data_IF_356472085452
#
_entry.id   IF_356472085452
#
_cell.length_a   1.000
_cell.length_b   1.000
_cell.length_c   1.000
_cell.angle_alpha   90.00
_cell.angle_beta   90.00
_cell.angle_gamma   90.00
#
_symmetry.space_group_name_H-M   'P 1'
#
loop_
_entity.id
_entity.type
_entity.pdbx_description
1 polymer ?
#
# COMPACT_ATOMS: atom_id res chain seq x y z
N UNK A 1 -51.31 -24.93 8.43
CA UNK A 1 -50.90 -23.52 8.92
C UNK A 1 -50.04 -23.86 9.95
N UNK A 2 -50.23 -24.98 10.92
CA UNK A 2 -49.14 -25.36 12.33
C UNK A 2 -47.99 -25.52 11.53
N UNK A 3 -47.92 -26.05 10.51
CA UNK A 3 -46.14 -25.88 9.72
C UNK A 3 -45.48 -24.74 9.33
N UNK A 4 -46.33 -23.76 9.30
CA UNK A 4 -45.63 -22.26 8.76
C UNK A 4 -45.47 -22.15 10.57
N UNK A 5 -46.18 -22.19 10.87
CA UNK A 5 -45.79 -21.43 12.00
C UNK A 5 -44.82 -21.86 13.27
N UNK A 6 -44.76 -23.42 12.52
CA UNK A 6 -43.03 -23.79 13.32
C UNK A 6 -42.31 -23.55 12.48
N UNK A 7 -42.13 -22.87 11.27
CA UNK A 7 -40.95 -22.72 10.71
C UNK A 7 -40.73 -21.44 11.11
N UNK A 8 -41.34 -20.14 11.36
CA UNK A 8 -41.35 -19.13 11.81
C UNK A 8 -40.89 -18.87 13.19
N UNK A 9 -41.04 -19.73 14.10
CA UNK A 9 -41.03 -19.88 15.40
C UNK A 9 -39.38 -20.49 16.06
N UNK A 10 -39.29 -21.46 14.56
CA UNK A 10 -37.99 -22.01 14.49
C UNK A 10 -37.08 -21.04 14.49
N UNK A 11 -37.23 -19.72 12.79
CA UNK A 11 -36.28 -18.72 12.58
C UNK A 11 -36.43 -17.31 13.66
N UNK A 12 -37.26 -17.34 14.47
CA UNK A 12 -37.01 -16.74 15.63
C UNK A 12 -36.33 -17.18 16.71
N UNK A 13 -35.98 -18.60 16.85
CA UNK A 13 -35.42 -18.88 17.57
C UNK A 13 -33.85 -18.88 17.64
N UNK A 14 -33.42 -19.11 15.92
CA UNK A 14 -31.82 -18.98 15.76
C UNK A 14 -32.08 -17.80 15.60
N UNK A 15 -32.82 -16.87 15.46
CA UNK A 15 -32.19 -15.59 15.46
C UNK A 15 -32.53 -14.93 16.69
N UNK A 16 -32.88 -15.52 17.85
CA UNK A 16 -32.18 -14.98 19.27
C UNK A 16 -31.16 -15.27 19.94
N UNK A 17 -30.86 -16.76 18.81
CA UNK A 17 -29.84 -17.74 19.52
C UNK A 17 -28.16 -17.07 18.63
N UNK A 18 -28.90 -16.59 17.37
CA UNK A 18 -27.48 -15.83 16.85
C UNK A 18 -27.10 -14.19 17.42
N UNK A 19 -28.06 -13.44 17.88
CA UNK A 19 -27.75 -12.61 18.77
C UNK A 19 -27.63 -12.29 19.78
N UNK A 20 -27.39 -13.82 20.67
CA UNK A 20 -27.40 -14.09 22.46
C UNK A 20 -25.50 -14.36 21.55
N UNK A 21 -25.30 -15.03 20.82
CA UNK A 21 -23.97 -15.41 20.63
C UNK A 21 -22.61 -14.22 19.71
N UNK A 22 -23.49 -12.99 19.64
CA UNK A 22 -23.28 -12.00 18.91
C UNK A 22 -22.85 -11.29 19.76
N UNK A 23 -22.62 -10.92 21.22
CA UNK A 23 -22.43 -10.21 22.27
C UNK A 23 -21.19 -10.20 22.93
N UNK A 24 -20.81 -11.53 22.74
CA UNK A 24 -19.65 -11.98 23.16
C UNK A 24 -18.55 -11.97 22.28
N UNK A 25 -19.38 -11.54 21.11
CA UNK A 25 -18.14 -11.88 19.68
C UNK A 25 -17.79 -10.47 19.43
N UNK A 26 -18.70 -9.84 19.84
CA UNK A 26 -18.30 -7.82 19.54
C UNK A 26 -17.14 -7.51 20.87
N UNK A 27 -17.80 -7.95 21.76
CA UNK A 27 -17.11 -7.78 23.46
C UNK A 27 -15.54 -7.87 22.75
N UNK A 28 -15.09 -9.62 22.17
CA UNK A 28 -13.61 -9.81 21.68
C UNK A 28 -13.51 -8.65 20.32
N UNK A 29 -14.41 -8.25 19.53
CA UNK A 29 -13.99 -7.19 18.74
C UNK A 29 -13.59 -6.13 19.15
N UNK A 30 -14.31 -5.80 20.02
CA UNK A 30 -13.83 -4.54 20.58
C UNK A 30 -12.16 -4.33 21.43
N UNK A 31 -11.88 -5.87 21.76
CA UNK A 31 -10.65 -6.24 22.72
C UNK A 31 -9.57 -5.71 21.86
N UNK A 32 -9.48 -6.81 20.26
CA UNK A 32 -9.37 -6.79 19.40
C UNK A 32 -8.82 -5.77 18.92
N UNK A 33 -9.50 -4.15 18.53
CA UNK A 33 -9.29 -3.18 18.37
C UNK A 33 -8.78 -1.99 19.24
N UNK A 34 -9.05 -2.20 20.24
CA UNK A 34 -8.11 -1.48 21.22
C UNK A 34 -7.01 -2.55 21.61
N UNK A 35 -6.51 -3.38 21.55
CA UNK A 35 -5.08 -3.74 21.48
C UNK A 35 -4.56 -3.81 20.27
N UNK A 36 -4.92 -3.90 18.61
CA UNK A 36 -4.50 -3.69 17.30
C UNK A 36 -4.00 -2.37 17.29
N UNK A 37 -4.64 -1.30 18.01
CA UNK A 37 -4.81 0.39 17.82
C UNK A 37 -3.09 0.43 18.45
N UNK A 38 -3.24 -0.06 19.77
CA UNK A 38 -1.64 -0.05 20.59
C UNK A 38 -0.61 -0.64 19.65
N UNK A 39 -1.14 -1.69 19.56
CA UNK A 39 -0.02 -2.55 18.47
C UNK A 39 0.49 -2.06 17.35
N UNK A 40 -0.52 -1.09 16.76
CA UNK A 40 -0.07 0.02 15.39
C UNK A 40 0.43 0.87 15.60
N UNK A 41 0.44 2.02 17.03
CA UNK A 41 1.30 2.94 17.41
C UNK A 41 2.54 2.29 17.55
N UNK A 42 2.63 1.23 18.31
CA UNK A 42 3.93 0.89 18.91
C UNK A 42 4.88 0.63 17.45
N UNK A 43 4.35 0.03 16.34
CA UNK A 43 4.71 -0.18 15.06
C UNK A 43 5.14 0.84 14.30
N UNK A 44 4.69 1.90 14.13
CA UNK A 44 4.79 3.13 14.03
C UNK A 44 5.95 3.70 14.80
N UNK A 45 6.00 4.11 15.60
CA UNK A 45 6.97 4.41 16.75
C UNK A 45 8.25 3.44 16.38
N UNK A 46 8.35 2.54 16.34
CA UNK A 46 9.55 1.74 15.90
C UNK A 46 9.85 2.10 14.66
N UNK A 47 9.53 2.23 13.81
CA UNK A 47 9.60 2.18 12.32
C UNK A 47 10.07 3.86 12.29
N UNK A 48 9.62 4.79 12.65
CA UNK A 48 9.91 5.81 12.45
C UNK A 48 11.57 6.16 13.70
N UNK A 49 11.37 5.67 14.72
CA UNK A 49 12.60 5.82 15.42
C UNK A 49 13.84 4.66 14.77
N UNK A 50 13.74 3.66 14.26
CA UNK A 50 14.44 3.40 13.61
C UNK A 50 15.06 3.86 12.22
N UNK A 51 14.24 4.28 11.02
CA UNK A 51 14.37 5.34 10.58
C UNK A 51 15.36 6.53 10.27
N UNK A 52 14.27 7.04 11.27
CA UNK A 52 15.46 8.28 11.98
C UNK A 52 16.58 8.04 12.43
N UNK A 53 17.04 6.83 13.19
CA UNK A 53 18.40 6.35 13.87
C UNK A 53 19.29 5.83 12.47
N UNK A 54 18.90 5.42 11.15
CA UNK A 54 19.97 5.51 10.15
C UNK A 54 20.31 5.96 9.27
N UNK A 55 19.99 7.38 9.62
CA UNK A 55 20.20 8.47 8.58
C UNK A 55 19.73 8.41 7.64
N UNK A 56 18.32 7.62 7.21
CA UNK A 56 17.66 7.93 6.21
C UNK A 56 17.13 8.78 5.55
N UNK A 57 17.24 10.37 6.40
CA UNK A 57 17.00 11.48 5.94
C UNK A 57 17.95 12.41 4.55
N UNK A 58 19.45 11.68 5.07
CA UNK A 58 20.27 12.37 4.03
C UNK A 58 19.97 11.35 2.76
N UNK A 59 19.42 10.38 2.33
CA UNK A 59 19.40 9.56 1.48
C UNK A 59 17.88 9.77 0.89
N UNK A 60 16.58 10.27 1.92
CA UNK A 60 15.83 10.89 0.84
C UNK A 60 15.63 11.94 0.94
N UNK A 61 16.41 13.15 1.35
CA UNK A 61 17.02 14.93 0.50
C UNK A 61 17.49 14.36 -0.39
N UNK A 62 18.65 13.70 -1.23
CA UNK A 62 19.25 13.42 -2.05
C UNK A 62 18.61 12.88 -3.15
N UNK A 63 17.64 12.21 -2.76
CA UNK A 63 16.60 11.78 -3.85
C UNK A 63 15.34 12.31 -3.93
N UNK A 64 15.86 14.08 -3.85
CA UNK A 64 14.48 15.05 -3.96
C UNK A 64 12.62 14.72 -3.28
N UNK A 65 12.91 13.55 -2.31
CA UNK A 65 11.92 13.19 -2.10
C UNK A 65 10.77 14.20 -1.42
N UNK A 66 11.80 14.21 -0.28
CA UNK A 66 11.09 15.85 0.65
C UNK A 66 11.11 17.04 0.17
N UNK A 67 11.04 17.21 -1.39
CA UNK A 67 10.95 18.65 -2.07
C UNK A 67 9.90 18.32 -2.93
N UNK A 68 9.35 16.72 -3.62
CA UNK A 68 8.56 16.57 -3.71
C UNK A 68 7.10 16.46 -2.76
N UNK A 69 7.40 16.06 -1.68
CA UNK A 69 6.53 16.03 -0.62
C UNK A 69 6.13 17.49 -0.27
N UNK A 70 7.27 18.76 -0.10
CA UNK A 70 6.43 19.73 0.06
C UNK A 70 5.77 20.51 -1.16
N UNK A 71 5.99 19.80 -1.97
CA UNK A 71 5.33 20.54 -3.50
C UNK A 71 3.74 19.97 -3.41
N UNK A 72 3.69 18.84 -2.80
CA UNK A 72 2.27 18.50 -2.38
C UNK A 72 1.70 18.94 -1.33
N UNK A 73 2.51 19.78 -0.72
CA UNK A 73 1.61 20.79 0.55
C UNK A 73 1.57 19.61 2.13
N UNK A 74 2.86 19.09 2.10
CA UNK A 74 2.96 17.45 2.73
C UNK A 74 4.06 18.39 3.33
N UNK A 75 3.77 19.01 4.97
CA UNK A 75 5.19 19.55 6.00
C UNK A 75 5.90 18.36 6.64
N UNK A 76 5.63 17.34 6.77
CA UNK A 76 6.30 15.90 7.13
C UNK A 76 7.58 15.54 6.13
N UNK A 77 8.25 14.69 6.93
CA UNK A 77 9.82 14.44 6.21
C UNK A 77 9.19 13.13 5.39
N UNK A 78 10.16 12.38 4.63
CA UNK A 78 9.39 11.05 4.70
C UNK A 78 9.39 9.80 4.98
N UNK A 79 10.30 10.10 6.31
CA UNK A 79 10.69 8.98 7.09
C UNK A 79 8.84 8.80 8.07
N UNK A 80 8.41 10.40 8.15
CA UNK A 80 7.48 10.24 9.36
C UNK A 80 5.83 9.93 8.49
N UNK A 81 5.80 10.17 6.59
CA UNK A 81 4.84 9.81 5.98
C UNK A 81 5.08 8.06 5.85
N UNK A 82 6.19 7.27 5.81
CA UNK A 82 6.34 6.36 5.63
C UNK A 82 5.90 5.60 7.50
N UNK A 83 5.90 6.13 8.33
CA UNK A 83 5.49 5.74 9.99
C UNK A 83 3.86 5.89 10.16
N UNK A 84 3.26 6.88 9.29
CA UNK A 84 2.01 7.18 9.05
C UNK A 84 1.22 5.54 8.12
N UNK A 85 2.10 5.94 6.68
CA UNK A 85 1.41 4.28 6.09
C UNK A 85 1.87 3.11 7.16
N UNK A 86 2.36 2.78 7.83
CA UNK A 86 2.74 1.42 8.55
C UNK A 86 1.74 1.47 9.67
N UNK A 87 1.54 2.98 10.15
CA UNK A 87 0.44 2.56 11.56
C UNK A 87 -1.28 2.01 10.58
N UNK A 88 -1.82 3.00 9.15
CA UNK A 88 -2.51 3.03 8.99
C UNK A 88 -2.34 1.13 8.22
N UNK A 89 -1.26 1.09 7.76
CA UNK A 89 -1.77 -0.45 7.68
C UNK A 89 -1.92 -1.53 8.62
N UNK A 90 -1.02 -1.33 9.90
CA UNK A 90 -1.16 -2.11 10.79
C UNK A 90 -3.02 -2.09 11.56
N UNK A 91 -3.19 -0.65 11.47
CA UNK A 91 -4.94 -0.75 11.66
C UNK A 91 -5.50 -1.54 10.42
N UNK A 92 -5.25 -1.75 9.77
CA UNK A 92 -6.19 -2.25 8.36
C UNK A 92 -6.26 -3.67 8.48
N UNK A 93 -5.12 -4.10 8.77
CA UNK A 93 -4.96 -5.41 9.69
C UNK A 93 -5.67 -5.81 10.41
N UNK A 94 -5.46 -5.24 11.43
CA UNK A 94 -6.21 -5.07 13.03
C UNK A 94 -7.90 -5.38 13.11
N UNK A 95 -8.50 -4.18 11.15
CA UNK A 95 -9.73 -4.22 11.84
C UNK A 95 -10.29 -5.62 10.39
N UNK A 96 -9.37 -6.15 9.83
CA UNK A 96 -9.68 -7.28 9.10
C UNK A 96 -9.96 -8.59 9.51
N UNK A 97 -8.65 -8.63 11.12
CA UNK A 97 -9.01 -9.63 11.87
C UNK A 97 -10.48 -9.13 12.61
N UNK A 98 -10.62 -7.61 13.09
CA UNK A 98 -11.83 -7.43 13.83
C UNK A 98 -13.46 -8.17 12.86
N UNK A 99 -13.36 -7.73 11.70
CA UNK A 99 -14.25 -8.02 10.52
C UNK A 99 -14.13 -9.60 10.55
N UNK A 100 -13.28 -10.49 10.58
CA UNK A 100 -13.19 -11.44 10.81
C UNK A 100 -13.97 -12.35 11.97
N UNK A 101 -13.60 -11.53 13.34
CA UNK A 101 -14.30 -12.35 14.22
C UNK A 101 -15.22 -12.01 14.69
N UNK A 102 -15.75 -10.68 14.01
CA UNK A 102 -17.69 -10.60 13.69
C UNK A 102 -18.08 -11.54 12.50
N UNK A 103 -17.36 -12.48 12.48
CA UNK A 103 -17.96 -12.88 11.07
C UNK A 103 -18.53 -12.11 9.58
N UNK A 104 -18.08 -11.02 9.88
CA UNK A 104 -18.32 -10.01 8.42
C UNK A 104 -17.34 -10.64 7.19
N UNK A 105 -17.62 -11.92 6.84
CA UNK A 105 -16.27 -12.10 5.39
C UNK A 105 -16.26 -11.38 4.22
N UNK A 106 -17.64 -10.75 3.88
CA UNK A 106 -17.66 -10.09 3.14
C UNK A 106 -16.59 -8.58 3.27
N UNK A 107 -17.03 -7.72 4.03
CA UNK A 107 -16.30 -6.65 4.46
C UNK A 107 -15.06 -6.73 4.29
N UNK A 108 -14.70 -8.10 5.16
CA UNK A 108 -13.21 -8.47 5.35
C UNK A 108 -12.60 -8.82 4.04
N UNK A 109 -12.85 -9.07 3.60
CA UNK A 109 -12.58 -9.63 1.67
C UNK A 109 -12.32 -8.27 1.29
N UNK A 110 -13.38 -7.16 0.90
CA UNK A 110 -13.15 -6.03 0.75
C UNK A 110 -12.08 -5.46 1.20
N UNK A 111 -11.89 -5.30 2.34
CA UNK A 111 -11.02 -4.58 2.99
C UNK A 111 -9.52 -5.26 3.08
N UNK A 112 -9.50 -6.53 2.77
CA UNK A 112 -7.94 -7.10 2.26
C UNK A 112 -7.55 -6.97 1.04
N UNK A 113 -8.05 -6.66 0.09
CA UNK A 113 -7.95 -6.47 -1.15
C UNK A 113 -7.20 -4.71 -1.42
N UNK A 114 -7.97 -3.82 -0.52
CA UNK A 114 -7.25 -2.62 -0.07
C UNK A 114 -6.16 -2.80 0.75
N UNK A 115 -6.00 -3.24 1.53
CA UNK A 115 -4.43 -3.87 2.18
C UNK A 115 -3.65 -4.34 1.46
N UNK A 116 -3.55 -5.54 0.49
CA UNK A 116 -2.96 -5.95 -0.36
C UNK A 116 -2.30 -4.97 -1.43
N UNK A 117 -3.18 -4.17 -1.87
CA UNK A 117 -2.77 -3.05 -3.03
C UNK A 117 -1.83 -1.89 -2.17
N UNK A 118 -2.16 -1.19 -1.02
CA UNK A 118 -0.78 -0.48 -0.70
C UNK A 118 0.60 -1.30 -0.58
N UNK A 119 0.86 -2.12 -0.03
CA UNK A 119 2.27 -2.55 -0.42
C UNK A 119 3.00 -2.39 -2.35
N UNK A 120 1.89 -2.82 -3.41
CA UNK A 120 1.72 -2.94 -4.41
C UNK A 120 2.16 -1.18 -4.88
N UNK A 121 1.28 -0.41 -4.44
CA UNK A 121 1.52 1.17 -4.84
C UNK A 121 2.99 1.44 -4.53
N UNK A 122 3.64 0.98 -3.49
CA UNK A 122 4.92 0.87 -3.07
C UNK A 122 6.10 0.68 -3.92
N UNK A 123 5.67 -0.88 -4.21
CA UNK A 123 6.23 -0.70 -5.87
C UNK A 123 6.43 -0.40 -7.05
N UNK A 124 5.27 -0.04 -6.90
CA UNK A 124 4.76 0.61 -8.31
C UNK A 124 5.82 1.79 -8.45
N UNK A 125 5.71 2.94 -7.14
CA UNK A 125 6.07 4.22 -7.11
C UNK A 125 7.60 3.64 -7.32
N UNK A 126 8.55 2.93 -6.52
CA UNK A 126 9.70 2.62 -6.73
C UNK A 126 9.76 2.33 -7.85
N UNK A 127 9.55 1.16 -8.70
CA UNK A 127 9.47 0.94 -10.30
C UNK A 127 10.12 1.96 -10.95
N UNK A 128 8.46 2.92 -10.64
CA UNK A 128 8.29 4.21 -11.59
C UNK A 128 10.06 5.77 -11.54
N UNK A 129 9.84 5.32 -10.46
CA UNK A 129 11.18 5.99 -9.97
C UNK A 129 12.62 5.94 -10.36
N UNK A 130 12.54 4.56 -10.01
CA UNK A 130 14.00 4.07 -10.06
C UNK A 130 14.18 3.67 -11.84
N UNK A 131 13.17 3.24 -12.21
CA UNK A 131 12.98 3.03 -13.76
C UNK A 131 13.19 3.97 -14.84
N UNK A 132 12.46 4.90 -14.53
CA UNK A 132 12.93 6.47 -15.67
C UNK A 132 13.74 7.35 -14.91
N UNK A 133 14.51 7.11 -14.33
CA UNK A 133 15.91 8.04 -13.82
C UNK A 133 16.93 6.32 -15.05
N UNK A 134 16.59 5.27 -14.60
CA UNK A 134 17.57 4.22 -15.68
C UNK A 134 17.18 4.41 -17.20
N UNK A 135 16.20 4.74 -17.50
CA UNK A 135 15.69 4.94 -18.84
C UNK A 135 16.61 6.15 -19.64
N UNK A 136 16.73 7.12 -18.54
CA UNK A 136 17.18 8.11 -19.00
C UNK A 136 18.35 8.05 -19.28
N UNK A 137 19.77 7.50 -18.29
CA UNK A 137 20.57 6.93 -18.30
C UNK A 137 21.50 6.69 -19.19
N UNK A 138 20.42 5.10 -19.62
CA UNK A 138 20.61 4.44 -20.21
C UNK A 138 20.60 5.06 -22.47
N UNK A 139 19.38 5.74 -22.05
CA UNK A 139 19.21 6.82 -23.47
C UNK A 139 20.63 7.96 -23.53
N UNK A 140 20.68 8.34 -22.53
CA UNK A 140 22.21 9.62 -22.21
C UNK A 140 23.52 8.47 -23.35
N UNK A 141 23.62 7.28 -22.59
CA UNK A 141 24.90 6.35 -22.66
C UNK A 141 24.84 5.91 -24.31
N UNK A 142 23.67 5.43 -25.08
CA UNK A 142 23.17 5.23 -26.06
C UNK A 142 23.65 6.36 -27.06
N UNK A 143 23.31 7.50 -27.03
CA UNK A 143 23.25 8.89 -27.53
C UNK A 143 24.46 8.83 -27.45
N UNK A 144 25.65 8.92 -26.58
CA UNK A 144 26.76 9.26 -26.72
C UNK A 144 27.44 8.18 -27.38
N UNK A 145 27.10 6.99 -26.98
CA UNK A 145 27.80 5.91 -27.94
C UNK A 145 27.66 6.22 -29.58
N UNK A 146 26.43 6.48 -29.98
CA UNK A 146 26.23 6.78 -31.14
C UNK A 146 26.49 7.66 -32.04
N UNK A 147 26.83 8.98 -31.55
CA UNK A 147 27.71 10.16 -32.03
C UNK A 147 28.99 9.85 -32.05
N UNK A 148 29.44 8.84 -31.33
CA UNK A 148 31.17 8.77 -31.34
C UNK A 148 31.35 8.24 -32.20
N UNK A 149 30.13 7.04 -33.01
CA UNK A 149 30.44 6.31 -34.35
C UNK A 149 29.48 7.14 -35.33
N UNK A 150 29.27 8.13 -35.35
CA UNK A 150 29.46 9.23 -36.46
C UNK A 150 28.05 8.96 -37.06
N UNK A 151 27.13 8.07 -36.50
CA UNK A 151 25.52 8.16 -36.75
C UNK A 151 25.18 9.93 -36.92
N UNK A 152 24.02 10.01 -38.07
CA UNK A 152 23.16 11.17 -38.31
C UNK A 152 22.51 11.37 -37.38
N UNK A 153 21.78 10.95 -37.02
CA UNK A 153 20.45 11.26 -35.47
C UNK A 153 21.27 10.51 -34.44
N UNK A 154 21.52 10.46 -34.32
CA UNK A 154 21.85 10.31 -32.33
C UNK A 154 20.83 10.39 -31.59
N UNK A 155 20.51 11.28 -31.58
CA UNK A 155 19.45 11.56 -30.93
C UNK A 155 18.01 11.15 -31.03
N UNK A 156 17.59 10.78 -32.44
CA UNK A 156 16.67 9.84 -32.97
C UNK A 156 16.84 8.23 -31.79
N UNK A 157 17.97 7.84 -31.73
CA UNK A 157 18.47 6.44 -31.57
C UNK A 157 18.07 6.58 -29.47
N UNK A 158 18.55 7.44 -28.80
CA UNK A 158 18.92 7.68 -27.79
C UNK A 158 17.14 8.03 -27.45
N UNK A 159 16.43 8.72 -28.21
CA UNK A 159 14.90 8.81 -27.58
C UNK A 159 13.61 7.88 -27.82
N UNK A 160 14.24 7.07 -28.82
CA UNK A 160 13.52 5.98 -29.06
C UNK A 160 14.31 4.77 -28.14
N UNK A 161 15.15 4.98 -27.61
CA UNK A 161 15.82 3.98 -26.36
C UNK A 161 14.95 4.11 -25.01
N UNK A 162 14.76 5.71 -24.66
CA UNK A 162 14.45 5.82 -23.43
C UNK A 162 12.77 6.06 -23.32
N UNK A 163 12.23 5.99 -24.30
CA UNK A 163 10.35 5.81 -24.61
C UNK A 163 10.50 3.98 -24.72
N UNK A 164 11.27 3.05 -25.44
CA UNK A 164 11.33 1.77 -25.42
C UNK A 164 11.08 1.63 -23.75
N UNK A 165 12.24 1.65 -23.14
CA UNK A 165 12.31 1.80 -21.87
C UNK A 165 11.46 2.43 -20.49
N UNK A 166 11.01 3.49 -20.61
CA UNK A 166 10.35 3.89 -20.49
C UNK A 166 8.75 3.30 -20.35
N UNK A 167 8.20 2.42 -21.43
CA UNK A 167 7.05 2.04 -21.97
C UNK A 167 6.93 0.50 -20.73
N UNK A 168 8.07 0.04 -21.13
CA UNK A 168 8.51 -1.01 -20.26
C UNK A 168 8.56 -0.86 -18.71
N UNK A 169 8.87 -0.23 -18.45
CA UNK A 169 8.81 0.37 -16.65
C UNK A 169 6.79 0.48 -16.58
N UNK A 170 6.70 1.32 -17.17
CA UNK A 170 5.07 1.58 -16.96
C UNK A 170 4.49 0.60 -17.21
N UNK A 171 4.73 -0.52 -17.79
CA UNK A 171 4.46 -2.22 -17.83
C UNK A 171 4.69 -2.49 -16.93
N UNK A 172 5.58 -2.87 -16.04
CA UNK A 172 6.27 -3.15 -15.00
C UNK A 172 5.52 -2.49 -13.90
N UNK A 173 5.22 -1.95 -13.47
CA UNK A 173 4.75 -0.85 -12.74
C UNK A 173 2.94 -0.84 -12.45
N UNK A 174 2.33 -1.31 -13.42
CA UNK A 174 1.33 -1.64 -13.85
C UNK A 174 1.16 -3.27 -13.00
N UNK A 175 1.75 -3.73 -14.16
CA UNK A 175 2.04 -5.05 -13.29
C UNK A 175 1.59 -5.30 -11.93
N UNK A 176 2.44 -4.31 -11.19
CA UNK A 176 2.33 -4.42 -9.72
C UNK A 176 0.73 -4.64 -9.00
N UNK A 177 -0.31 -4.15 -9.87
CA UNK A 177 -1.98 -4.19 -9.28
C UNK A 177 -2.59 -5.11 -10.31
N UNK A 178 -2.21 -6.36 -10.68
CA UNK A 178 -2.81 -7.57 -11.13
C UNK A 178 -2.03 -9.01 -10.20
#
# INVERSE_FOLDING_TARGET
MEQQIDIVMASLRSFMFDLGSFLPMLIGAVAILIVGWLVSKLLQFIVVRGLKGMRFHELTVAAGLDDFLKKGGVRSGTVDVLGVMVYWLAILVTLLTTFNVLGLTALSTLFHRVAEFVPNVVVAMLTLTIGLYFARFVADAVTAYTRNVGMVDADLVGRLTRYAITAFVVILAIGQFN
#
